data_IF_954593182023
#
_entry.id   IF_954593182023
#
_cell.length_a   1.000
_cell.length_b   1.000
_cell.length_c   1.000
_cell.angle_alpha   90.00
_cell.angle_beta   90.00
_cell.angle_gamma   90.00
#
_symmetry.space_group_name_H-M   'P 1'
#
loop_
_entity.id
_entity.type
_entity.pdbx_description
1 polymer ?
#
# COMPACT_ATOMS: atom_id res chain seq x y z
N UNK A 1 9.56 1.26 15.02
CA UNK A 1 8.33 0.87 14.59
C UNK A 1 7.55 2.08 14.70
N UNK A 2 7.40 2.71 13.95
CA UNK A 2 7.25 4.40 13.77
C UNK A 2 5.68 4.75 14.31
N UNK A 3 4.57 3.72 14.47
CA UNK A 3 3.31 4.49 14.43
C UNK A 3 3.01 3.73 16.01
N UNK A 4 3.71 2.82 16.82
CA UNK A 4 4.09 2.44 18.25
C UNK A 4 4.50 3.66 18.76
N UNK A 5 5.39 4.41 18.38
CA UNK A 5 7.08 5.12 19.10
C UNK A 5 6.36 6.24 19.21
N UNK A 6 5.33 7.01 17.86
CA UNK A 6 4.00 7.97 17.75
C UNK A 6 3.12 8.09 18.82
N UNK A 7 2.71 7.10 19.12
CA UNK A 7 1.64 6.77 19.97
C UNK A 7 2.20 6.97 21.77
N UNK A 8 3.10 6.32 21.74
CA UNK A 8 4.18 6.14 23.06
C UNK A 8 4.84 7.65 23.34
N UNK A 9 5.43 8.61 22.45
CA UNK A 9 5.63 10.17 22.33
C UNK A 9 4.51 10.44 22.53
N UNK A 10 3.14 10.59 22.17
CA UNK A 10 1.69 11.31 22.50
C UNK A 10 1.66 10.96 23.81
N UNK A 11 1.36 9.94 24.32
CA UNK A 11 1.01 9.80 25.85
C UNK A 11 2.23 10.62 26.58
N UNK A 12 3.50 10.61 26.14
CA UNK A 12 4.64 10.36 27.52
C UNK A 12 4.59 12.44 26.69
N UNK A 13 3.82 12.97 26.36
CA UNK A 13 3.79 14.12 25.66
C UNK A 13 5.11 14.88 25.55
N UNK A 14 5.95 13.97 24.78
CA UNK A 14 7.05 14.02 24.33
C UNK A 14 7.02 14.90 22.47
N UNK A 15 6.63 15.51 22.70
CA UNK A 15 6.96 17.38 21.23
C UNK A 15 8.13 17.12 20.63
N UNK A 16 9.18 16.87 21.45
CA UNK A 16 10.23 16.89 20.63
C UNK A 16 10.45 15.42 19.18
N UNK A 17 9.92 14.59 19.61
CA UNK A 17 9.37 13.12 18.82
C UNK A 17 8.84 13.93 17.82
N UNK A 18 8.04 14.64 17.87
CA UNK A 18 7.03 14.81 16.41
C UNK A 18 7.88 16.27 15.62
N UNK A 19 8.31 16.71 16.21
CA UNK A 19 9.49 18.21 15.39
C UNK A 19 10.59 16.85 14.59
N UNK A 20 10.79 16.05 15.52
CA UNK A 20 12.07 15.38 15.05
C UNK A 20 11.67 14.97 13.31
N UNK A 21 10.63 13.67 13.82
CA UNK A 21 10.20 13.27 12.52
C UNK A 21 10.02 14.26 11.16
N UNK A 22 9.60 15.45 11.96
CA UNK A 22 9.05 16.12 10.28
C UNK A 22 9.80 16.98 10.31
N UNK A 23 11.21 17.30 11.22
CA UNK A 23 12.51 17.81 10.31
C UNK A 23 13.33 16.75 9.71
N UNK A 24 13.10 15.83 9.95
CA UNK A 24 13.88 14.56 9.49
C UNK A 24 13.33 13.80 7.62
N UNK A 25 11.85 14.33 7.94
CA UNK A 25 11.64 13.59 6.90
C UNK A 25 10.57 14.70 5.79
N UNK A 26 11.05 16.21 5.64
CA UNK A 26 10.77 17.33 5.46
C UNK A 26 10.21 17.34 3.79
N UNK A 27 10.84 16.49 3.05
CA UNK A 27 10.80 15.94 1.84
C UNK A 27 9.48 15.26 1.29
N UNK A 28 9.58 13.97 2.26
CA UNK A 28 7.89 13.37 2.07
C UNK A 28 6.66 14.22 3.31
N UNK A 29 7.27 14.93 4.19
CA UNK A 29 6.08 15.87 4.28
C UNK A 29 5.76 16.70 3.50
N UNK A 30 6.31 17.56 2.19
CA UNK A 30 5.47 18.57 0.79
C UNK A 30 5.09 17.18 0.18
N UNK A 31 5.67 16.51 -0.56
CA UNK A 31 5.00 15.37 -0.87
C UNK A 31 3.86 14.55 -0.50
N UNK A 32 3.33 14.60 0.44
CA UNK A 32 2.46 13.72 1.60
C UNK A 32 1.46 15.06 1.02
N UNK A 33 1.60 16.19 1.93
CA UNK A 33 0.63 17.19 1.49
C UNK A 33 0.41 17.55 0.15
N UNK A 34 1.08 18.01 -0.64
CA UNK A 34 0.94 18.39 -2.07
C UNK A 34 -0.36 17.15 -2.32
N UNK A 35 0.08 15.74 -2.48
CA UNK A 35 -0.64 14.29 -3.25
C UNK A 35 -2.28 14.79 -2.62
N UNK A 36 -2.02 15.20 -1.28
CA UNK A 36 -3.53 15.09 -0.40
C UNK A 36 -4.12 16.62 -1.06
N UNK A 37 -3.58 17.70 -1.61
CA UNK A 37 -3.86 18.76 -1.90
C UNK A 37 -4.33 18.16 -3.13
N UNK A 38 -3.82 17.91 -4.12
CA UNK A 38 -4.25 17.22 -5.19
C UNK A 38 -6.01 16.47 -5.49
N UNK A 39 -5.21 14.98 -4.52
CA UNK A 39 -6.93 14.22 -4.49
C UNK A 39 -8.10 14.59 -3.92
N UNK A 40 -7.87 15.94 -3.13
CA UNK A 40 -9.37 16.53 -2.16
C UNK A 40 -9.59 17.31 -2.61
N UNK A 41 -8.75 18.39 -4.15
CA UNK A 41 -8.92 19.60 -4.79
C UNK A 41 -8.89 20.11 -3.32
N UNK A 42 -7.90 20.53 -2.67
CA UNK A 42 -8.09 21.67 -1.29
C UNK A 42 -8.53 21.34 -0.24
N UNK A 43 -9.71 20.58 -0.51
CA UNK A 43 -10.95 20.48 0.59
C UNK A 43 -10.18 19.47 1.73
N UNK A 44 -10.22 20.44 2.92
CA UNK A 44 -9.76 19.62 4.24
C UNK A 44 -8.42 19.19 3.74
N UNK A 45 -7.49 19.66 3.82
CA UNK A 45 -6.11 18.96 3.02
C UNK A 45 -5.32 18.69 4.29
N UNK A 46 -5.45 19.79 4.94
CA UNK A 46 -5.09 19.26 6.66
C UNK A 46 -5.11 18.02 7.49
N UNK A 47 -6.73 17.91 7.57
CA UNK A 47 -7.52 16.55 7.68
C UNK A 47 -6.93 15.44 6.66
N UNK A 48 -6.82 15.31 5.80
CA UNK A 48 -6.34 14.39 4.96
C UNK A 48 -4.70 14.19 4.65
N UNK A 49 -3.73 14.72 5.20
CA UNK A 49 -2.37 15.05 5.22
C UNK A 49 -1.98 13.95 6.74
N UNK A 50 -2.85 14.16 7.49
CA UNK A 50 -2.40 14.10 9.48
C UNK A 50 -3.02 12.25 8.73
N UNK A 51 -4.21 12.58 8.24
CA UNK A 51 -4.81 11.02 8.58
C UNK A 51 -3.72 10.00 7.35
N UNK A 52 -3.55 10.58 6.02
CA UNK A 52 -2.45 9.89 5.96
C UNK A 52 -1.20 8.93 6.05
N UNK A 53 -0.45 11.02 6.75
CA UNK A 53 0.63 10.14 7.72
C UNK A 53 0.26 8.94 8.74
N UNK A 54 -0.45 9.22 9.66
CA UNK A 54 -0.65 8.16 10.17
C UNK A 54 -1.30 6.75 9.72
N UNK A 55 -1.74 6.29 8.92
CA UNK A 55 -2.27 5.46 7.81
C UNK A 55 -0.71 5.02 6.72
N UNK A 56 0.04 5.55 6.47
CA UNK A 56 1.53 5.22 5.89
C UNK A 56 2.22 4.55 7.23
N UNK A 57 2.31 5.43 8.34
CA UNK A 57 3.18 4.71 9.81
C UNK A 57 2.93 3.74 10.19
N UNK A 58 1.29 3.42 10.27
CA UNK A 58 0.37 2.06 10.62
C UNK A 58 1.05 0.69 9.31
N UNK A 59 0.86 1.65 8.59
CA UNK A 59 1.49 0.65 7.20
C UNK A 59 2.81 0.05 7.24
N UNK A 60 3.26 1.21 7.39
CA UNK A 60 5.40 0.80 7.71
C UNK A 60 5.40 -0.23 8.88
N UNK A 61 4.73 -0.15 10.14
CA UNK A 61 5.05 -0.94 11.05
C UNK A 61 4.33 -2.45 10.90
N UNK A 62 2.72 -2.40 10.22
CA UNK A 62 2.01 -3.40 9.66
C UNK A 62 3.04 -4.42 8.99
N UNK A 63 3.61 -3.94 7.96
CA UNK A 63 4.61 -4.22 6.83
C UNK A 63 5.50 -4.79 7.76
N UNK A 64 6.19 -4.46 8.80
CA UNK A 64 7.52 -5.02 9.44
C UNK A 64 7.35 -6.34 10.25
N UNK A 65 5.94 -6.40 10.74
CA UNK A 65 5.56 -7.37 12.05
C UNK A 65 5.00 -8.64 10.99
N UNK A 66 4.18 -8.60 9.59
CA UNK A 66 3.88 -9.26 8.93
C UNK A 66 4.13 -9.74 7.45
N UNK A 67 6.16 -9.04 7.21
CA UNK A 67 6.57 -9.50 5.98
C UNK A 67 5.76 -9.05 5.11
N UNK A 68 4.83 -7.85 4.82
CA UNK A 68 3.61 -8.03 3.57
C UNK A 68 4.28 -6.50 2.84
N UNK A 69 5.68 -6.68 3.08
CA UNK A 69 6.32 -5.38 2.78
C UNK A 69 6.78 -5.90 1.09
N UNK A 70 7.85 -6.01 1.28
CA UNK A 70 8.19 -6.51 0.04
C UNK A 70 7.69 -7.43 -0.62
N UNK A 71 6.38 -7.88 -0.07
CA UNK A 71 5.56 -9.13 -0.93
C UNK A 71 4.75 -8.49 -1.13
N UNK A 72 3.93 -6.78 -1.29
CA UNK A 72 3.24 -6.32 -1.64
C UNK A 72 3.13 -5.60 -2.84
N UNK A 73 4.22 -5.00 -3.37
CA UNK A 73 4.85 -4.65 -4.42
C UNK A 73 5.39 -5.39 -5.57
N UNK A 74 6.23 -6.48 -5.01
CA UNK A 74 6.34 -7.81 -5.90
C UNK A 74 5.12 -8.51 -6.36
N UNK A 75 4.37 -9.38 -5.34
CA UNK A 75 3.00 -9.16 -6.07
C UNK A 75 1.93 -8.75 -6.56
N UNK A 76 1.93 -7.53 -6.57
CA UNK A 76 1.20 -6.76 -7.22
C UNK A 76 2.03 -6.32 -8.66
N UNK A 77 3.31 -6.57 -8.44
CA UNK A 77 4.24 -6.37 -10.19
C UNK A 77 3.78 -7.89 -10.99
N UNK A 78 3.81 -9.16 -10.18
CA UNK A 78 3.46 -10.57 -10.24
C UNK A 78 2.25 -10.69 -10.92
N UNK A 79 1.42 -10.27 -10.53
CA UNK A 79 -0.29 -9.97 -10.40
C UNK A 79 -0.26 -9.42 -11.71
N UNK A 80 -0.02 -8.49 -12.09
CA UNK A 80 0.17 -7.61 -13.57
C UNK A 80 0.56 -8.29 -14.31
N UNK A 81 1.50 -8.77 -14.56
CA UNK A 81 2.36 -9.82 -15.21
C UNK A 81 1.51 -11.17 -15.75
N UNK A 82 1.20 -11.77 -14.56
CA UNK A 82 0.40 -12.86 -15.10
C UNK A 82 -1.10 -12.52 -15.12
N UNK A 83 -2.36 -10.92 -14.83
CA UNK A 83 -2.94 -10.54 -15.33
C UNK A 83 -3.39 -10.22 -16.81
N UNK A 84 -1.72 -9.90 -17.68
CA UNK A 84 -1.44 -9.44 -18.55
C UNK A 84 -1.28 -10.69 -19.51
N UNK A 85 -0.80 -11.87 -18.97
CA UNK A 85 -0.94 -13.28 -19.54
C UNK A 85 -2.04 -13.82 -20.08
N UNK A 86 -3.10 -13.73 -18.70
CA UNK A 86 -4.31 -14.27 -18.61
C UNK A 86 -5.29 -13.28 -20.00
N UNK A 87 -5.21 -12.31 -20.18
CA UNK A 87 -5.84 -11.68 -21.04
C UNK A 87 -5.52 -11.91 -22.33
N UNK A 88 -4.13 -11.94 -22.59
CA UNK A 88 -3.96 -12.54 -23.95
C UNK A 88 -4.11 -13.90 -24.40
N UNK A 89 -4.01 -14.88 -23.38
CA UNK A 89 -4.89 -16.26 -23.23
C UNK A 89 -6.37 -16.15 -23.73
N UNK A 90 -7.08 -15.13 -23.34
CA UNK A 90 -8.26 -15.16 -22.86
C UNK A 90 -9.20 -15.15 -24.48
N UNK A 91 -7.97 -13.34 -24.95
CA UNK A 91 -8.43 -12.95 -26.49
C UNK A 91 -7.69 -14.02 -27.45
N UNK A 92 -6.59 -14.35 -27.63
CA UNK A 92 -6.55 -15.66 -28.38
C UNK A 92 -7.05 -16.93 -28.25
N UNK A 93 -7.81 -17.17 -27.34
CA UNK A 93 -8.65 -18.50 -27.59
C UNK A 93 -9.99 -18.20 -27.55
N UNK A 94 -10.81 -18.41 -28.40
CA UNK A 94 -12.52 -17.64 -28.92
C UNK A 94 -13.46 -18.58 -27.84
N UNK A 95 -12.93 -19.78 -27.58
CA UNK A 95 -13.95 -20.92 -26.19
C UNK A 95 -13.78 -19.92 -24.80
N UNK A 96 -12.78 -19.38 -24.40
CA UNK A 96 -12.26 -18.78 -22.92
C UNK A 96 -12.63 -17.01 -23.13
N UNK A 97 -13.32 -16.38 -24.55
CA UNK A 97 -13.50 -14.90 -24.41
C UNK A 97 -14.36 -14.85 -23.51
N UNK A 98 -15.67 -15.54 -23.53
CA UNK A 98 -16.47 -16.03 -22.51
C UNK A 98 -16.74 -15.17 -20.74
N UNK A 99 -15.33 -15.83 -20.75
CA UNK A 99 -15.06 -16.33 -19.15
C UNK A 99 -13.52 -15.22 -18.42
N UNK A 100 -13.56 -14.24 -19.38
CA UNK A 100 -12.51 -13.68 -18.88
C UNK A 100 -12.20 -12.76 -17.51
N UNK A 101 -13.59 -12.48 -17.19
CA UNK A 101 -13.92 -11.83 -16.25
C UNK A 101 -13.07 -12.93 -14.82
N UNK A 102 -14.04 -14.35 -15.24
CA UNK A 102 -13.71 -15.62 -14.36
C UNK A 102 -12.32 -16.01 -14.20
N UNK A 103 -11.50 -15.86 -15.53
CA UNK A 103 -10.61 -16.08 -15.34
C UNK A 103 -9.36 -14.99 -14.82
N UNK A 104 -9.91 -14.09 -14.61
CA UNK A 104 -8.69 -12.29 -14.11
C UNK A 104 -9.42 -12.88 -12.90
N UNK A 105 -10.49 -12.98 -11.72
CA UNK A 105 -10.85 -13.15 -10.49
C UNK A 105 -10.32 -14.71 -9.60
N UNK A 106 -10.31 -15.34 -10.73
CA UNK A 106 -9.63 -16.87 -10.21
C UNK A 106 -8.10 -16.29 -10.48
N UNK A 107 -7.33 -15.54 -11.54
CA UNK A 107 -5.70 -15.43 -11.12
C UNK A 107 -5.13 -14.76 -9.79
N UNK A 108 -6.27 -13.83 -9.48
CA UNK A 108 -6.06 -12.91 -8.59
C UNK A 108 -6.08 -13.74 -7.25
N UNK A 109 -6.92 -14.67 -6.89
CA UNK A 109 -6.91 -15.29 -5.60
C UNK A 109 -6.04 -16.86 -5.64
N UNK A 110 -5.86 -17.03 -7.13
CA UNK A 110 -5.02 -18.28 -6.60
C UNK A 110 -3.53 -17.74 -6.79
N UNK A 111 -3.23 -16.20 -6.93
CA UNK A 111 -1.94 -15.75 -6.17
C UNK A 111 -1.69 -15.21 -5.26
N UNK A 112 -2.74 -14.98 -4.75
CA UNK A 112 -3.15 -14.58 -2.90
C UNK A 112 -2.65 -15.84 -2.20
N UNK A 113 -3.25 -16.95 -2.62
CA UNK A 113 -3.34 -18.12 -1.70
C UNK A 113 -1.60 -18.23 -2.16
N UNK A 114 -1.25 -18.41 -3.23
CA UNK A 114 0.62 -18.99 -3.33
C UNK A 114 1.09 -17.92 -2.87
N UNK A 115 0.90 -16.56 -2.58
CA UNK A 115 1.85 -15.62 -1.94
C UNK A 115 1.80 -15.72 -0.89
N UNK A 116 0.88 -15.93 0.21
CA UNK A 116 0.33 -16.34 1.10
C UNK A 116 1.36 -17.07 1.73
N UNK A 117 1.59 -18.53 1.10
CA UNK A 117 2.22 -19.58 1.44
C UNK A 117 3.62 -19.89 1.00
N UNK A 118 4.03 -19.49 0.08
CA UNK A 118 5.14 -19.02 -0.47
C UNK A 118 6.00 -17.62 -0.46
N UNK A 119 5.31 -16.66 -0.31
CA UNK A 119 6.02 -15.22 -0.52
C UNK A 119 6.25 -14.65 0.76
N UNK A 120 5.46 -14.96 1.53
CA UNK A 120 5.67 -14.48 3.08
C UNK A 120 6.57 -15.54 4.80
N UNK A 121 7.88 -14.51 4.21
CA UNK A 121 8.87 -14.69 4.90
C UNK A 121 9.45 -13.98 5.94
#
# INVERSE_FOLDING_TARGET
MVFFEAVQALLNIDFQFFIDIVMNNLLWFFIFYALMHLFFDGKKVLYWFVLFCVLMWVAFDWEKLTGFAFTGASFLLVYYAAKLTGFILTETTPSLRKYGVLVSSLSFYVLVVLWAFFGGG
#
